data_IF_908917472502
#
_entry.id   IF_908917472502
#
_cell.length_a   1.000
_cell.length_b   1.000
_cell.length_c   1.000
_cell.angle_alpha   90.00
_cell.angle_beta   90.00
_cell.angle_gamma   90.00
#
_symmetry.space_group_name_H-M   'P 1'
#
loop_
_entity.id
_entity.type
_entity.pdbx_description
1 polymer ?
#
# COMPACT_ATOMS: atom_id res chain seq x y z
N UNK A 1 1.06 1.08 -14.82
CA UNK A 1 1.55 1.43 -13.48
C UNK A 1 0.21 1.00 -12.85
N UNK A 2 -0.88 2.65 -13.15
CA UNK A 2 -2.02 2.25 -12.37
C UNK A 2 -2.89 0.96 -12.78
N UNK A 3 -2.99 0.23 -13.86
CA UNK A 3 -3.68 -0.86 -14.19
C UNK A 3 -3.59 -1.85 -13.46
N UNK A 4 -2.01 -2.42 -12.88
CA UNK A 4 -1.69 -3.40 -11.48
C UNK A 4 -2.38 -2.90 -10.31
N UNK A 5 -3.03 -2.02 -10.12
CA UNK A 5 -3.76 -1.45 -8.85
C UNK A 5 -5.00 -1.54 -8.93
N UNK A 6 -5.81 -2.00 -9.94
CA UNK A 6 -7.28 -2.38 -10.24
C UNK A 6 -7.54 -3.26 -8.91
N UNK A 7 -8.57 -2.82 -8.07
CA UNK A 7 -10.06 -2.40 -8.40
C UNK A 7 -9.85 -0.91 -7.46
N UNK A 8 -8.56 -0.65 -7.06
CA UNK A 8 -8.34 0.37 -6.02
C UNK A 8 -8.13 1.98 -7.04
N UNK A 9 -9.17 2.78 -6.73
CA UNK A 9 -9.32 3.85 -7.43
C UNK A 9 -8.04 4.82 -7.17
N UNK A 10 -7.56 5.27 -8.43
CA UNK A 10 -6.59 5.93 -8.09
C UNK A 10 -6.32 6.99 -7.35
N UNK A 11 -5.61 7.32 -6.32
CA UNK A 11 -5.53 8.24 -5.24
C UNK A 11 -3.51 8.62 -5.38
N UNK A 12 -3.23 9.92 -4.24
CA UNK A 12 -2.11 9.93 -4.26
C UNK A 12 -1.79 10.72 -3.06
N UNK A 13 -1.10 10.72 -1.97
CA UNK A 13 0.01 9.37 -2.23
C UNK A 13 -0.37 8.50 -1.99
N UNK A 14 0.11 6.86 -2.74
CA UNK A 14 -0.48 5.87 -3.05
C UNK A 14 0.41 4.78 -2.84
N UNK A 15 1.03 3.68 -2.03
CA UNK A 15 1.78 2.85 -1.85
C UNK A 15 1.04 1.61 -2.01
N UNK A 16 1.56 0.54 -3.22
CA UNK A 16 1.49 -0.81 -3.49
C UNK A 16 2.74 -1.96 -3.51
N UNK A 17 2.40 -2.86 -2.65
CA UNK A 17 3.65 -3.79 -2.13
C UNK A 17 3.21 -4.90 -3.36
N UNK A 18 3.99 -5.30 -4.22
CA UNK A 18 3.62 -6.48 -4.88
C UNK A 18 4.52 -7.69 -4.62
N UNK A 19 4.34 -9.17 -4.89
CA UNK A 19 5.13 -9.88 -5.05
C UNK A 19 4.84 -11.00 -5.98
N UNK A 20 5.92 -11.31 -6.68
CA UNK A 20 6.21 -12.16 -8.03
C UNK A 20 4.65 -11.61 -8.82
N UNK A 21 5.26 -10.70 -8.84
CA UNK A 21 3.68 -9.79 -9.97
C UNK A 21 2.45 -9.68 -10.00
N UNK A 22 1.84 -10.19 -8.36
CA UNK A 22 0.31 -9.81 -8.09
C UNK A 22 0.87 -8.90 -7.07
N UNK A 23 -0.35 -7.77 -6.79
CA UNK A 23 -0.35 -7.19 -5.70
C UNK A 23 -1.10 -7.63 -4.72
N UNK A 24 -0.38 -7.41 -3.58
CA UNK A 24 -0.50 -8.40 -2.32
C UNK A 24 -1.04 -7.25 -1.20
N UNK A 25 -0.58 -5.63 -1.07
CA UNK A 25 -0.97 -5.15 -0.27
C UNK A 25 -1.44 -3.50 -0.82
N UNK A 26 -2.21 -2.58 -0.68
CA UNK A 26 -2.50 -1.43 -0.97
C UNK A 26 -2.56 -0.44 0.18
N UNK A 27 -1.78 0.70 0.52
CA UNK A 27 -1.94 1.71 1.49
C UNK A 27 -2.90 2.71 0.29
N UNK A 28 -3.92 3.43 0.33
CA UNK A 28 -4.55 4.44 -0.73
C UNK A 28 -4.64 5.46 0.12
N UNK A 29 -4.68 6.74 -0.17
CA UNK A 29 -4.50 8.55 0.39
C UNK A 29 -5.33 8.66 1.55
N UNK A 30 -6.18 7.84 1.74
CA UNK A 30 -7.11 8.09 2.75
C UNK A 30 -6.49 7.37 3.72
N UNK A 31 -5.19 6.55 3.98
CA UNK A 31 -4.70 5.55 5.05
C UNK A 31 -3.30 6.45 5.39
N UNK A 32 -2.85 7.60 4.55
CA UNK A 32 -1.94 8.33 4.27
C UNK A 32 -1.89 9.62 5.10
N UNK A 33 -2.84 10.29 4.55
CA UNK A 33 -3.53 11.42 4.19
C UNK A 33 -3.75 11.74 6.08
N UNK A 34 -2.68 12.31 6.98
CA UNK A 34 -3.22 12.77 8.27
C UNK A 34 -3.26 11.76 9.31
N UNK A 35 -2.45 10.49 8.56
CA UNK A 35 -1.66 9.82 9.80
C UNK A 35 -0.37 10.00 10.17
N UNK A 36 0.11 9.40 11.06
CA UNK A 36 1.80 9.41 11.35
C UNK A 36 2.65 8.47 10.89
N UNK A 37 3.71 8.96 10.40
CA UNK A 37 4.92 8.21 9.62
C UNK A 37 5.09 7.00 10.29
N UNK A 38 4.70 7.07 12.04
CA UNK A 38 4.88 5.47 12.67
C UNK A 38 3.71 4.51 12.32
N UNK A 39 2.51 5.03 12.08
CA UNK A 39 1.62 4.17 11.68
C UNK A 39 1.71 3.57 10.48
N UNK A 40 1.86 4.63 9.40
CA UNK A 40 2.15 3.51 8.09
C UNK A 40 3.22 2.88 8.08
N UNK A 41 4.53 3.29 8.95
CA UNK A 41 5.41 2.16 9.21
C UNK A 41 5.09 1.03 9.38
N UNK A 42 4.54 0.95 10.19
CA UNK A 42 3.71 -0.31 11.18
C UNK A 42 3.07 -1.01 10.34
N UNK A 43 2.50 -0.87 9.34
CA UNK A 43 1.47 -1.39 8.67
C UNK A 43 2.00 -1.61 7.47
N UNK A 44 3.64 -0.79 6.70
CA UNK A 44 3.89 -1.55 5.89
C UNK A 44 5.42 -3.13 6.48
N UNK A 45 5.33 -2.18 7.83
CA UNK A 45 6.49 -3.53 7.99
C UNK A 45 5.45 -5.17 8.25
N UNK A 46 4.37 -4.67 8.71
CA UNK A 46 3.00 -5.93 8.46
C UNK A 46 3.15 -6.60 7.41
N UNK A 47 2.87 -5.78 6.39
CA UNK A 47 2.49 -6.53 4.98
C UNK A 47 3.81 -6.84 4.67
N UNK A 48 5.00 -6.35 4.80
CA UNK A 48 6.55 -7.08 4.49
C UNK A 48 6.66 -8.28 5.60
N UNK A 49 6.10 -8.43 6.94
CA UNK A 49 6.13 -9.69 7.43
C UNK A 49 5.42 -10.66 6.95
N UNK A 50 4.23 -10.28 6.49
CA UNK A 50 3.40 -11.66 5.77
C UNK A 50 3.47 -11.84 4.25
N UNK A 51 4.36 -10.89 3.63
CA UNK A 51 4.61 -11.45 2.25
C UNK A 51 5.81 -11.75 1.74
N UNK A 52 6.68 -11.47 2.75
CA UNK A 52 8.43 -11.95 2.89
C UNK A 52 8.83 -12.76 3.41
#
# INVERSE_FOLDING_TARGET
MRDYMLPFPPSSPSIALFKDGELVHMLERHHIEGRMAEVIAENLEAAYNEFC
#
